data_IF_980091302974
#
_entry.id   IF_980091302974
#
_cell.length_a   1.000
_cell.length_b   1.000
_cell.length_c   1.000
_cell.angle_alpha   90.00
_cell.angle_beta   90.00
_cell.angle_gamma   90.00
#
_symmetry.space_group_name_H-M   'P 1'
#
loop_
_entity.id
_entity.type
_entity.pdbx_description
1 polymer ?
#
# COMPACT_ATOMS: atom_id res chain seq x y z
N UNK A 1 5.01 -13.02 13.60
CA UNK A 1 3.85 -12.02 12.60
C UNK A 1 3.95 -11.71 11.46
N UNK A 2 5.81 -10.30 11.34
CA UNK A 2 5.98 -10.00 10.63
C UNK A 2 6.28 -10.61 9.51
N UNK A 3 6.73 -11.98 9.60
CA UNK A 3 7.04 -12.69 8.68
C UNK A 3 6.28 -13.31 7.73
N UNK A 4 5.18 -13.27 8.46
CA UNK A 4 4.08 -13.95 7.65
C UNK A 4 3.31 -12.83 6.58
N UNK A 5 3.73 -11.72 7.39
CA UNK A 5 3.01 -10.49 6.91
C UNK A 5 3.47 -9.87 5.48
N UNK A 6 5.23 -10.18 5.43
CA UNK A 6 5.90 -9.79 4.22
C UNK A 6 6.01 -10.68 3.37
N UNK A 7 5.31 -12.04 3.98
CA UNK A 7 5.68 -13.09 2.42
C UNK A 7 4.25 -12.96 1.78
N UNK A 8 2.75 -12.30 2.82
CA UNK A 8 1.60 -12.38 2.03
C UNK A 8 1.18 -11.27 1.65
N UNK A 9 2.21 -9.78 1.93
CA UNK A 9 1.77 -8.75 1.14
C UNK A 9 1.98 -8.79 -0.38
N UNK A 10 2.71 -9.36 -1.09
CA UNK A 10 2.62 -9.63 -2.64
C UNK A 10 2.10 -10.19 -3.35
N UNK A 11 1.00 -11.88 -2.42
CA UNK A 11 -0.26 -11.65 -2.36
C UNK A 11 -0.94 -11.28 -2.84
N UNK A 12 -1.53 -10.26 -1.60
CA UNK A 12 -2.57 -9.59 -1.57
C UNK A 12 -2.14 -8.18 -2.71
N UNK A 13 -0.86 -8.02 -3.02
CA UNK A 13 -0.95 -7.38 -4.57
C UNK A 13 -1.28 -7.93 -5.73
N UNK A 14 -1.36 -9.09 -5.78
CA UNK A 14 -2.34 -9.77 -6.62
C UNK A 14 -3.66 -9.03 -7.05
N UNK A 15 -4.25 -8.80 -6.12
CA UNK A 15 -5.39 -8.03 -6.05
C UNK A 15 -6.61 -9.76 -6.09
N UNK A 16 -6.10 -10.43 -5.95
CA UNK A 16 -6.94 -12.03 -6.47
C UNK A 16 -7.74 -12.16 -4.84
N UNK A 17 -6.68 -11.61 -4.12
CA UNK A 17 -6.93 -12.33 -2.09
C UNK A 17 -7.58 -11.35 -1.53
N UNK A 18 -8.69 -11.53 -0.88
CA UNK A 18 -9.09 -10.49 0.51
C UNK A 18 -9.34 -11.17 1.56
N UNK A 19 -8.12 -10.66 2.47
CA UNK A 19 -8.18 -10.93 3.79
C UNK A 19 -9.05 -10.64 5.09
N UNK A 20 -9.38 -11.70 5.40
CA UNK A 20 -10.88 -11.17 6.71
C UNK A 20 -9.98 -12.03 7.91
N UNK A 21 -10.50 -11.12 9.26
CA UNK A 21 -10.18 -11.73 10.57
C UNK A 21 -11.94 -11.94 11.38
N UNK A 22 -11.79 -12.91 12.02
CA UNK A 22 -12.62 -13.13 13.11
C UNK A 22 -11.85 -12.39 14.48
N UNK A 23 -13.13 -11.67 15.18
CA UNK A 23 -12.15 -11.04 16.26
C UNK A 23 -12.50 -11.86 17.65
N UNK A 24 -12.92 -12.71 17.63
CA UNK A 24 -12.42 -13.64 18.82
C UNK A 24 -12.88 -15.10 18.79
N UNK A 25 -11.69 -16.43 18.52
CA UNK A 25 -12.09 -17.38 18.68
C UNK A 25 -11.00 -18.39 20.15
N UNK A 26 -11.87 -17.87 21.11
CA UNK A 26 -11.34 -18.58 22.37
C UNK A 26 -11.42 -19.94 22.58
N UNK A 27 -11.20 -20.87 21.43
CA UNK A 27 -11.35 -22.34 21.92
C UNK A 27 -10.42 -23.04 22.35
N UNK A 28 -10.42 -23.91 22.96
CA UNK A 28 -9.02 -25.14 23.16
C UNK A 28 -9.19 -25.71 22.38
N UNK A 29 -10.09 -26.08 21.84
CA UNK A 29 -10.14 -27.31 20.72
C UNK A 29 -10.99 -26.31 18.96
N UNK A 30 -9.70 -26.28 17.86
CA UNK A 30 -9.82 -25.60 16.88
C UNK A 30 -11.03 -26.36 15.77
N UNK A 31 -11.33 -25.83 15.35
CA UNK A 31 -12.18 -26.53 13.66
C UNK A 31 -11.90 -25.68 13.09
N UNK A 32 -10.89 -26.21 11.78
CA UNK A 32 -10.77 -25.35 10.59
C UNK A 32 -11.64 -26.03 9.33
N UNK A 33 -12.27 -24.99 9.03
CA UNK A 33 -12.49 -25.02 7.49
C UNK A 33 -11.15 -24.28 6.48
N UNK A 34 -10.12 -25.18 6.18
CA UNK A 34 -8.95 -24.62 5.44
C UNK A 34 -9.73 -24.47 4.26
N UNK A 35 -10.81 -24.66 3.46
CA UNK A 35 -10.96 -24.21 2.12
C UNK A 35 -12.47 -25.31 1.69
N UNK A 36 -12.85 -24.81 0.75
CA UNK A 36 -14.15 -24.42 0.43
C UNK A 36 -14.22 -23.87 -0.66
N UNK A 37 -14.98 -24.96 -1.92
CA UNK A 37 -14.64 -24.71 -3.36
C UNK A 37 -16.21 -25.08 -4.08
N UNK A 38 -16.58 -25.10 -5.48
CA UNK A 38 -17.49 -25.75 -6.31
C UNK A 38 -17.63 -26.86 -6.02
N UNK A 39 -16.31 -27.66 -5.86
CA UNK A 39 -16.48 -29.18 -6.27
C UNK A 39 -15.54 -30.21 -5.06
N UNK A 40 -14.77 -29.35 -3.83
CA UNK A 40 -13.91 -29.98 -3.10
C UNK A 40 -14.67 -29.07 -1.58
N UNK A 41 -14.40 -29.52 -0.30
CA UNK A 41 -13.98 -28.99 0.90
C UNK A 41 -12.83 -30.13 1.67
N UNK A 42 -12.07 -28.69 2.56
CA UNK A 42 -11.29 -29.64 3.30
C UNK A 42 -11.20 -28.83 4.86
N UNK A 43 -11.20 -29.86 5.72
CA UNK A 43 -12.13 -29.19 6.97
C UNK A 43 -10.80 -29.76 7.90
N UNK A 44 -10.45 -29.67 9.28
CA UNK A 44 -9.59 -30.48 9.87
C UNK A 44 -9.85 -29.85 11.49
N UNK A 45 -9.74 -30.56 12.29
CA UNK A 45 -9.55 -30.66 13.93
C UNK A 45 -8.61 -30.67 14.76
N UNK A 46 -8.45 -29.90 15.95
CA UNK A 46 -6.93 -29.87 16.34
C UNK A 46 -7.16 -29.34 17.63
N UNK A 47 -6.49 -30.05 18.76
CA UNK A 47 -5.60 -28.78 20.00
C UNK A 47 -5.31 -28.28 19.72
N UNK A 48 -5.24 -27.08 20.54
CA UNK A 48 -3.93 -25.95 21.03
C UNK A 48 -2.85 -26.47 21.31
N UNK A 49 -1.70 -26.40 20.67
CA UNK A 49 -0.27 -26.75 20.45
C UNK A 49 -0.28 -27.97 20.27
N UNK A 50 -0.96 -28.78 19.80
CA UNK A 50 -1.28 -30.09 19.00
C UNK A 50 -1.53 -30.23 17.42
N UNK A 51 -1.26 -29.09 16.93
CA UNK A 51 -1.42 -29.02 15.39
C UNK A 51 -0.98 -29.98 14.61
N UNK A 52 0.29 -30.41 15.21
CA UNK A 52 0.87 -31.58 13.84
C UNK A 52 -0.05 -33.29 14.36
N UNK A 53 -0.94 -33.36 15.18
CA UNK A 53 -2.00 -34.51 15.77
C UNK A 53 -3.23 -33.96 15.03
N UNK A 54 -3.62 -32.77 14.29
CA UNK A 54 -4.95 -33.36 14.10
C UNK A 54 -5.21 -33.96 12.72
N UNK A 55 -6.54 -33.94 12.57
CA UNK A 55 -7.31 -34.80 11.51
C UNK A 55 -7.99 -33.92 10.35
N UNK A 56 -7.44 -34.25 9.26
CA UNK A 56 -7.95 -33.82 8.55
C UNK A 56 -8.91 -34.27 7.21
N UNK A 57 -9.91 -33.81 6.95
CA UNK A 57 -10.80 -34.70 6.28
C UNK A 57 -10.87 -33.50 4.57
N UNK A 58 -10.94 -33.95 3.48
CA UNK A 58 -10.98 -34.00 2.32
C UNK A 58 -12.59 -34.68 1.55
N UNK A 59 -13.21 -33.93 1.07
CA UNK A 59 -14.68 -34.46 1.21
C UNK A 59 -14.99 -33.61 -0.82
N UNK A 60 -15.67 -34.68 -1.39
CA UNK A 60 -16.27 -33.92 -3.04
C UNK A 60 -17.64 -34.20 -2.82
N UNK A 61 -18.45 -35.13 -1.55
CA UNK A 61 -19.76 -35.23 -1.49
C UNK A 61 -20.62 -33.89 -1.84
N UNK A 62 -21.22 -34.05 -2.48
CA UNK A 62 -22.57 -32.89 -2.70
C UNK A 62 -23.16 -32.17 -1.27
N UNK A 63 -23.58 -33.06 -0.61
CA UNK A 63 -24.82 -32.56 0.75
C UNK A 63 -23.63 -32.22 1.65
N UNK A 64 -22.42 -32.67 2.28
CA UNK A 64 -21.36 -32.02 2.46
C UNK A 64 -20.56 -30.54 2.27
N UNK A 65 -20.66 -30.59 0.75
CA UNK A 65 -20.16 -29.31 0.20
C UNK A 65 -21.46 -28.06 0.35
N UNK A 66 -22.80 -28.39 0.35
CA UNK A 66 -23.82 -27.33 0.58
C UNK A 66 -23.41 -27.05 2.30
N UNK A 67 -23.32 -28.47 2.85
CA UNK A 67 -23.27 -27.74 4.93
C UNK A 67 -21.97 -26.71 4.80
N UNK A 68 -20.63 -26.92 4.15
CA UNK A 68 -19.09 -26.47 4.41
C UNK A 68 -19.67 -25.37 3.44
N UNK A 69 -20.03 -24.64 2.17
CA UNK A 69 -20.37 -23.52 1.65
C UNK A 69 -21.08 -22.86 2.57
N UNK A 70 -22.66 -23.09 3.20
CA UNK A 70 -23.45 -22.39 3.95
C UNK A 70 -22.48 -21.60 5.61
N UNK A 71 -21.59 -22.66 5.99
CA UNK A 71 -20.34 -22.49 7.26
C UNK A 71 -19.60 -21.67 6.92
N UNK A 72 -18.93 -21.27 5.68
CA UNK A 72 -17.97 -20.65 5.07
C UNK A 72 -18.71 -19.04 5.04
N UNK A 73 -19.96 -19.53 4.48
CA UNK A 73 -21.22 -18.06 4.57
C UNK A 73 -20.96 -17.55 5.93
N UNK A 74 -21.67 -18.13 6.60
CA UNK A 74 -21.87 -17.66 7.96
C UNK A 74 -20.52 -17.20 8.61
N UNK A 75 -19.40 -17.69 8.55
CA UNK A 75 -17.97 -17.09 8.77
C UNK A 75 -17.85 -15.81 8.59
N UNK A 76 -18.02 -15.73 6.79
CA UNK A 76 -17.81 -14.24 6.03
C UNK A 76 -18.68 -13.68 7.02
N UNK A 77 -20.10 -13.60 7.15
CA UNK A 77 -20.60 -12.53 8.14
C UNK A 77 -20.51 -12.35 9.00
N UNK A 78 -19.40 -12.61 10.07
CA UNK A 78 -19.30 -12.66 11.34
C UNK A 78 -17.44 -11.91 11.11
N UNK A 79 -16.72 -12.22 10.42
CA UNK A 79 -15.41 -11.39 9.59
C UNK A 79 -15.50 -10.29 9.26
N UNK A 80 -14.77 -9.86 9.85
CA UNK A 80 -13.89 -8.19 9.30
C UNK A 80 -13.07 -8.48 8.50
N UNK A 81 -12.92 -7.36 7.35
CA UNK A 81 -11.97 -6.92 6.31
C UNK A 81 -10.56 -7.08 7.16
N UNK A 82 -9.53 -7.23 6.34
CA UNK A 82 -8.08 -7.12 7.64
C UNK A 82 -7.61 -5.58 6.72
N UNK A 83 -8.47 -5.29 5.66
CA UNK A 83 -7.78 -3.94 5.25
C UNK A 83 -8.81 -3.79 4.35
N UNK A 84 -9.22 -2.21 3.68
CA UNK A 84 -9.59 -1.93 2.46
C UNK A 84 -8.79 -2.05 1.32
N UNK A 85 -9.70 -2.10 0.53
CA UNK A 85 -8.89 -2.45 -0.86
C UNK A 85 -9.70 -1.54 -1.91
N UNK A 86 -8.97 -0.80 -2.26
CA UNK A 86 -9.14 -0.02 -3.33
C UNK A 86 -8.06 -0.16 -4.87
N UNK A 87 -8.71 -0.23 -5.96
CA UNK A 87 -8.36 -0.47 -6.87
C UNK A 87 -9.42 0.77 -8.16
N UNK A 88 -8.72 0.29 -9.74
CA UNK A 88 -9.06 1.95 -10.15
C UNK A 88 -11.00 1.81 -10.39
N UNK A 89 -11.41 0.55 -10.52
CA UNK A 89 -13.06 1.09 -10.40
C UNK A 89 -13.55 1.06 -8.86
N UNK A 90 -12.79 1.54 -8.12
CA UNK A 90 -13.13 2.09 -6.91
C UNK A 90 -12.43 3.77 -6.33
N UNK A 91 -11.22 4.15 -7.66
CA UNK A 91 -10.61 5.61 -7.17
C UNK A 91 -11.66 6.43 -6.41
N UNK A 92 -12.98 6.60 -7.38
CA UNK A 92 -13.69 7.97 -6.17
C UNK A 92 -13.85 7.71 -4.93
N UNK A 93 -13.76 6.35 -4.47
CA UNK A 93 -13.74 6.07 -2.67
C UNK A 93 -12.78 6.48 -2.22
N UNK A 94 -11.47 5.86 -2.78
CA UNK A 94 -10.02 6.39 -2.58
C UNK A 94 -9.28 7.77 -2.82
N UNK A 95 -10.28 8.44 -3.20
CA UNK A 95 -9.83 9.65 -3.30
C UNK A 95 -11.30 10.68 -1.82
N UNK A 96 -11.92 9.89 -2.02
CA UNK A 96 -12.29 10.35 -0.97
C UNK A 96 -11.91 10.38 0.46
N UNK A 97 -11.54 8.91 0.69
CA UNK A 97 -10.76 8.31 1.78
C UNK A 97 -9.67 9.18 2.38
N UNK A 98 -8.71 9.72 1.28
CA UNK A 98 -7.75 10.34 1.15
C UNK A 98 -8.50 11.89 1.89
N UNK A 99 -9.22 12.22 1.31
CA UNK A 99 -9.61 13.78 1.71
C UNK A 99 -10.08 13.69 2.97
N UNK A 100 -10.93 12.42 3.80
CA UNK A 100 -11.09 12.41 5.25
C UNK A 100 -9.98 11.97 5.63
N UNK A 101 -8.66 11.28 5.55
CA UNK A 101 -7.16 11.60 5.48
C UNK A 101 -7.02 12.55 6.17
N UNK A 102 -6.71 13.28 5.32
CA UNK A 102 -6.45 15.07 5.73
C UNK A 102 -6.82 15.47 6.73
N UNK A 103 -7.84 15.18 7.52
CA UNK A 103 -8.02 16.19 8.32
C UNK A 103 -7.97 15.20 9.75
N UNK A 104 -6.94 14.42 9.56
CA UNK A 104 -6.44 13.42 10.92
C UNK A 104 -5.13 14.14 10.78
N UNK A 105 -5.30 14.85 12.44
CA UNK A 105 -4.50 15.20 13.37
C UNK A 105 -3.52 14.69 13.40
N UNK A 106 -2.44 13.76 13.14
CA UNK A 106 -1.45 12.87 13.45
C UNK A 106 -0.21 13.19 12.39
N UNK A 107 0.75 13.04 13.03
CA UNK A 107 2.21 12.63 12.67
C UNK A 107 2.03 11.60 11.55
N UNK A 108 2.92 12.19 10.31
CA UNK A 108 3.10 10.96 9.16
C UNK A 108 4.31 10.75 8.96
N UNK A 109 4.89 9.05 8.90
CA UNK A 109 6.24 8.24 8.48
C UNK A 109 5.73 8.05 6.30
N UNK A 110 6.26 8.45 5.78
CA UNK A 110 6.19 8.04 4.48
C UNK A 110 7.41 7.00 4.10
N UNK A 111 7.69 5.95 2.85
CA UNK A 111 8.40 5.43 2.65
C UNK A 111 7.94 5.14 1.10
N UNK A 112 8.97 5.73 0.39
CA UNK A 112 8.75 6.37 -0.88
C UNK A 112 9.66 5.61 -1.78
N UNK A 113 9.06 4.67 -3.12
CA UNK A 113 10.11 4.34 -3.71
C UNK A 113 10.16 5.49 -5.47
N UNK A 114 9.67 6.25 -5.17
CA UNK A 114 9.63 7.46 -6.06
C UNK A 114 9.59 8.72 -5.61
N UNK A 115 9.85 10.26 -5.80
CA UNK A 115 9.67 11.40 -5.33
C UNK A 115 7.65 12.10 -5.47
N UNK A 116 7.73 12.25 -3.83
CA UNK A 116 6.18 12.52 -4.18
C UNK A 116 5.73 14.19 -5.00
N UNK A 117 4.89 13.92 -5.70
CA UNK A 117 4.46 14.89 -7.06
C UNK A 117 4.10 16.48 -6.32
N UNK A 118 3.79 16.77 -5.50
CA UNK A 118 3.34 17.77 -5.13
C UNK A 118 4.93 19.06 -4.65
N UNK A 119 5.80 18.50 -4.90
CA UNK A 119 7.11 18.66 -4.76
C UNK A 119 7.98 19.74 -5.82
N UNK A 120 7.59 18.86 -6.95
CA UNK A 120 7.79 19.16 -8.23
C UNK A 120 6.86 20.52 -8.93
N UNK A 121 7.88 21.24 -10.06
CA UNK A 121 7.76 22.47 -10.34
C UNK A 121 6.86 22.38 -11.52
N UNK A 122 5.96 23.07 -11.73
CA UNK A 122 4.85 22.86 -13.08
C UNK A 122 5.68 22.78 -14.59
N UNK A 123 6.62 23.66 -14.51
CA UNK A 123 7.79 23.23 -15.79
C UNK A 123 8.39 22.22 -15.66
N UNK A 124 8.95 21.61 -14.76
CA UNK A 124 9.77 19.99 -14.89
C UNK A 124 8.82 19.03 -14.81
N UNK A 125 7.72 19.27 -14.56
CA UNK A 125 6.56 18.00 -14.80
C UNK A 125 6.29 18.37 -16.17
N UNK A 126 5.50 19.39 -16.93
CA UNK A 126 5.23 19.33 -17.92
C UNK A 126 6.48 18.69 -18.68
N UNK A 127 7.69 19.11 -18.72
CA UNK A 127 8.88 18.74 -19.50
C UNK A 127 8.91 17.16 -19.43
N UNK A 128 9.14 16.58 -18.55
CA UNK A 128 8.90 14.95 -18.28
C UNK A 128 7.77 14.46 -19.14
N UNK A 129 6.42 15.05 -18.70
CA UNK A 129 5.08 14.21 -19.68
C UNK A 129 5.36 14.52 -20.85
N UNK A 130 5.85 15.49 -21.11
CA UNK A 130 6.03 15.59 -22.96
C UNK A 130 7.23 14.85 -23.11
N UNK A 131 8.02 14.34 -22.58
CA UNK A 131 9.35 13.82 -23.00
C UNK A 131 9.15 11.92 -22.98
N UNK A 132 7.96 11.99 -22.55
CA UNK A 132 7.22 10.23 -22.33
C UNK A 132 6.01 10.72 -23.15
N UNK A 133 5.99 11.50 -24.38
CA UNK A 133 4.45 11.83 -25.22
C UNK A 133 3.45 11.29 -24.54
N UNK A 134 3.06 11.81 -23.36
CA UNK A 134 1.81 12.02 -22.90
C UNK A 134 0.87 12.90 -23.53
N UNK A 135 -0.46 12.75 -23.68
CA UNK A 135 -1.09 13.23 -24.21
C UNK A 135 -1.54 14.44 -23.81
N UNK A 136 -2.42 15.68 -24.03
CA UNK A 136 -2.48 16.77 -23.53
C UNK A 136 -3.41 16.73 -22.39
N UNK A 137 -4.58 15.79 -22.55
CA UNK A 137 -5.78 15.74 -21.68
C UNK A 137 -5.05 15.03 -20.50
N UNK A 138 -4.66 13.74 -20.85
CA UNK A 138 -3.46 13.29 -19.37
C UNK A 138 -2.75 14.21 -18.70
N UNK A 139 -1.85 15.33 -19.52
CA UNK A 139 -1.15 16.27 -18.77
C UNK A 139 -2.33 16.91 -18.14
N UNK A 140 -3.30 17.50 -18.52
CA UNK A 140 -3.69 18.24 -17.99
C UNK A 140 -4.64 17.44 -16.38
N UNK A 141 -5.06 16.69 -16.90
CA UNK A 141 -5.57 16.02 -15.66
C UNK A 141 -4.56 15.57 -14.54
N UNK A 142 -3.13 15.09 -14.55
CA UNK A 142 -2.12 14.55 -13.91
C UNK A 142 -1.56 16.37 -13.29
N UNK A 143 -1.74 17.32 -14.18
CA UNK A 143 -1.45 18.72 -13.40
C UNK A 143 -2.43 18.86 -11.92
N UNK A 144 -3.60 18.55 -12.62
CA UNK A 144 -5.14 19.07 -11.76
C UNK A 144 -4.40 18.31 -10.42
N UNK A 145 -4.62 16.89 -10.77
CA UNK A 145 -4.24 16.05 -9.31
C UNK A 145 -2.77 16.86 -8.40
N UNK A 146 -1.68 17.10 -9.09
CA UNK A 146 -0.74 17.63 -8.70
C UNK A 146 -1.31 18.75 -7.28
N UNK A 147 -2.21 19.73 -8.26
CA UNK A 147 -2.48 20.67 -7.43
C UNK A 147 -3.62 20.55 -6.05
N UNK A 148 -4.49 19.49 -6.09
CA UNK A 148 -5.22 18.94 -5.38
C UNK A 148 -4.43 18.25 -4.34
N UNK A 149 -2.82 17.35 -4.51
CA UNK A 149 -2.39 16.70 -4.04
C UNK A 149 -1.11 18.16 -3.04
N UNK A 150 -0.84 19.08 -3.45
CA UNK A 150 -0.42 20.78 -2.96
C UNK A 150 -0.87 20.65 -1.83
N UNK A 151 -3.13 20.73 -2.11
CA UNK A 151 -3.78 21.66 -1.38
C UNK A 151 -3.86 20.51 -0.15
N UNK A 152 -3.92 19.22 -0.24
CA UNK A 152 -4.03 18.31 0.60
C UNK A 152 -3.25 18.25 1.69
N UNK A 153 -1.47 18.39 0.72
CA UNK A 153 -0.47 18.07 1.81
C UNK A 153 -0.26 19.37 3.11
N UNK A 154 -0.59 20.84 2.01
CA UNK A 154 -0.61 22.02 2.81
C UNK A 154 -1.80 21.95 3.91
N UNK A 155 -2.67 21.21 4.02
CA UNK A 155 -3.72 20.95 5.04
C UNK A 155 -3.04 20.10 6.20
N UNK A 156 -2.52 19.10 5.96
CA UNK A 156 -1.55 18.32 6.50
C UNK A 156 -0.49 19.03 7.20
N UNK A 157 0.07 19.45 6.38
CA UNK A 157 1.22 20.38 7.06
C UNK A 157 1.24 21.54 7.83
N UNK A 158 0.06 21.81 8.07
CA UNK A 158 -0.31 23.19 9.04
C UNK A 158 -0.53 22.39 10.67
N UNK A 159 -0.87 21.02 10.65
CA UNK A 159 -1.52 20.90 12.17
C UNK A 159 0.17 19.48 12.62
N UNK A 160 0.52 18.82 11.48
CA UNK A 160 1.13 17.69 11.46
C UNK A 160 2.65 17.93 10.73
N UNK A 161 3.62 16.73 11.59
CA UNK A 161 4.72 16.52 10.63
C UNK A 161 5.11 15.26 9.66
N UNK A 162 5.13 15.57 8.37
CA UNK A 162 5.43 14.82 7.31
C UNK A 162 7.10 14.12 7.51
N UNK A 163 7.45 12.84 7.24
CA UNK A 163 8.93 12.77 7.26
C UNK A 163 8.46 12.04 5.75
N UNK A 164 9.19 12.30 4.64
CA UNK A 164 9.38 11.25 3.75
C UNK A 164 10.92 10.45 4.01
N UNK A 165 11.01 9.23 3.53
CA UNK A 165 12.39 8.65 3.54
C UNK A 165 12.10 8.27 2.28
N UNK A 166 13.11 8.68 1.23
CA UNK A 166 13.61 8.51 -0.22
C UNK A 166 14.50 8.45 -0.14
N UNK A 167 14.60 7.07 -1.21
CA UNK A 167 16.02 6.53 -1.75
C UNK A 167 16.75 7.20 -3.20
N UNK A 168 17.84 7.96 -3.24
CA UNK A 168 18.37 8.20 -3.90
C UNK A 168 19.95 7.62 -4.45
N UNK A 169 19.00 6.80 -5.86
CA UNK A 169 20.15 6.32 -6.24
C UNK A 169 21.49 7.10 -6.77
N UNK A 170 22.60 5.99 -6.87
CA UNK A 170 23.93 7.02 -7.75
C UNK A 170 22.93 6.19 -9.61
N UNK A 171 23.93 7.48 -10.24
CA UNK A 171 23.68 7.38 -12.02
C UNK A 171 24.03 6.30 -12.40
N UNK A 172 24.61 5.28 -11.63
CA UNK A 172 24.58 3.71 -12.11
C UNK A 172 23.43 3.05 -11.60
N UNK A 173 22.67 3.34 -10.26
CA UNK A 173 21.85 2.12 -10.17
C UNK A 173 20.96 2.74 -10.73
N UNK A 174 20.25 4.05 -10.98
CA UNK A 174 19.55 4.48 -11.66
C UNK A 174 19.55 4.25 -13.08
N UNK A 175 20.72 3.53 -13.97
CA UNK A 175 20.12 3.68 -15.32
C UNK A 175 19.98 1.99 -15.26
N UNK A 176 20.34 1.35 -14.35
CA UNK A 176 20.17 -0.11 -14.20
C UNK A 176 18.65 -0.13 -13.59
N UNK A 177 18.09 0.79 -12.82
CA UNK A 177 16.36 0.46 -12.26
C UNK A 177 15.98 1.84 -12.28
N UNK A 178 15.36 2.15 -13.68
CA UNK A 178 14.83 3.78 -13.60
C UNK A 178 13.63 3.85 -12.52
N UNK A 179 13.86 5.08 -12.10
CA UNK A 179 12.65 5.23 -11.46
C UNK A 179 11.47 6.13 -12.34
N UNK A 180 10.45 5.65 -11.80
CA UNK A 180 8.81 6.27 -12.19
C UNK A 180 8.79 7.87 -11.82
N UNK A 181 7.65 8.75 -12.53
CA UNK A 181 7.05 9.90 -11.68
C UNK A 181 5.71 8.96 -10.85
N UNK A 182 5.58 9.56 -9.42
CA UNK A 182 4.56 8.99 -8.58
C UNK A 182 3.03 9.32 -9.11
N UNK A 183 2.48 8.03 -9.81
CA UNK A 183 1.11 8.72 -10.51
C UNK A 183 0.03 8.16 -9.97
N UNK A 184 0.44 6.73 -8.90
CA UNK A 184 -0.28 5.74 -8.28
C UNK A 184 -1.86 6.36 -7.19
N UNK A 185 -1.79 7.17 -6.78
CA UNK A 185 -2.85 8.05 -6.47
C UNK A 185 -4.02 8.08 -7.19
N UNK A 186 -3.70 8.76 -8.42
CA UNK A 186 -4.82 9.29 -9.61
C UNK A 186 -5.09 7.68 -10.32
N UNK A 187 -4.53 6.74 -10.09
CA UNK A 187 -4.35 5.03 -10.43
C UNK A 187 -4.50 5.63 -12.77
N UNK A 188 -2.95 5.93 -13.00
CA UNK A 188 -2.39 6.23 -13.84
C UNK A 188 -1.40 5.33 -14.45
N UNK A 189 -1.62 4.10 -14.99
CA UNK A 189 -1.08 3.17 -15.81
C UNK A 189 0.03 3.16 -15.84
N UNK A 190 0.13 4.30 -17.18
CA UNK A 190 1.64 4.02 -17.79
C UNK A 190 2.78 4.86 -16.91
N UNK A 191 3.91 4.65 -17.26
CA UNK A 191 5.17 3.89 -16.47
C UNK A 191 5.41 5.35 -17.38
N UNK A 192 5.77 7.17 -16.12
CA UNK A 192 6.16 7.67 -16.56
C UNK A 192 8.24 7.89 -15.97
N UNK A 193 8.79 7.86 -17.01
CA UNK A 193 10.44 7.71 -16.64
C UNK A 193 10.80 8.59 -16.22
N UNK A 194 11.67 9.28 -15.45
CA UNK A 194 12.76 10.39 -15.06
C UNK A 194 13.61 10.27 -16.24
N UNK A 195 14.36 11.05 -16.87
CA UNK A 195 15.83 11.22 -16.79
C UNK A 195 16.54 11.27 -15.43
N UNK A 196 18.04 10.86 -15.61
CA UNK A 196 18.62 11.17 -14.05
C UNK A 196 18.28 12.64 -13.40
N UNK A 197 19.13 13.60 -14.91
CA UNK A 197 18.96 14.86 -14.27
C UNK A 197 17.60 15.39 -14.10
N UNK A 198 16.87 15.29 -14.83
CA UNK A 198 15.25 15.23 -14.12
C UNK A 198 14.71 14.55 -12.85
N UNK A 199 14.92 13.22 -12.50
CA UNK A 199 15.10 12.76 -11.29
C UNK A 199 15.86 13.67 -10.04
N UNK A 200 17.27 14.61 -10.42
CA UNK A 200 18.02 14.63 -9.40
C UNK A 200 17.38 16.47 -9.22
N UNK A 201 17.10 16.85 -10.33
CA UNK A 201 16.10 18.03 -9.66
C UNK A 201 15.03 18.03 -9.12
N UNK A 202 14.64 17.17 -9.52
CA UNK A 202 13.20 17.23 -8.66
C UNK A 202 13.64 16.41 -7.09
N UNK A 203 14.25 15.85 -7.08
CA UNK A 203 14.98 15.48 -6.07
C UNK A 203 15.35 17.06 -4.86
N UNK A 204 16.35 17.79 -5.95
CA UNK A 204 16.39 18.74 -5.38
C UNK A 204 15.64 20.08 -4.71
N UNK A 205 14.47 20.04 -5.25
CA UNK A 205 13.20 21.05 -5.27
C UNK A 205 12.69 20.32 -3.93
N UNK A 206 12.24 18.60 -3.90
CA UNK A 206 12.19 17.93 -2.57
C UNK A 206 12.68 18.80 -1.37
N UNK A 207 14.06 18.60 -1.43
CA UNK A 207 15.01 19.30 -0.57
C UNK A 207 14.73 20.48 -0.24
N UNK A 208 14.66 21.18 -1.23
CA UNK A 208 14.69 23.06 -1.01
C UNK A 208 12.69 23.27 -0.32
N UNK A 209 11.92 22.42 -0.96
CA UNK A 209 10.38 22.11 -0.07
C UNK A 209 11.03 21.79 1.21
N UNK A 210 11.70 21.09 2.07
CA UNK A 210 12.15 20.53 3.17
C UNK A 210 12.52 21.78 3.82
N UNK A 211 13.57 22.67 3.09
CA UNK A 211 13.91 23.10 4.39
C UNK A 211 13.00 24.92 4.32
N UNK A 212 12.05 25.06 3.09
CA UNK A 212 11.55 26.18 3.76
C UNK A 212 10.12 26.02 4.37
N UNK A 213 9.95 24.49 4.61
CA UNK A 213 8.70 23.97 5.03
C UNK A 213 9.46 22.91 6.82
N UNK A 214 8.84 23.65 7.99
CA UNK A 214 9.65 22.88 9.20
C UNK A 214 9.04 21.99 9.53
N UNK A 215 7.76 21.72 9.10
CA UNK A 215 6.73 20.59 9.30
C UNK A 215 6.69 19.34 8.41
N UNK A 216 7.87 19.52 7.20
CA UNK A 216 7.87 18.67 6.00
C UNK A 216 9.75 18.43 6.60
N UNK A 217 9.76 17.03 6.31
CA UNK A 217 11.23 16.57 6.61
C UNK A 217 11.77 15.68 5.37
N UNK A 218 12.68 15.59 5.39
CA UNK A 218 13.52 14.64 3.97
C UNK A 218 14.51 13.77 4.79
N UNK A 219 14.37 12.03 4.86
CA UNK A 219 15.28 11.46 5.11
C UNK A 219 15.68 10.82 3.90
N UNK A 220 17.14 11.36 3.69
CA UNK A 220 17.63 10.09 2.36
C UNK A 220 17.96 8.99 2.65
N UNK A 221 17.56 7.96 1.95
CA UNK A 221 18.28 6.18 1.83
C UNK A 221 19.26 6.03 0.64
N UNK A 222 20.40 5.65 1.14
CA UNK A 222 21.48 4.98 0.03
C UNK A 222 20.85 3.03 -0.05
N UNK A 223 19.94 2.63 -0.12
CA UNK A 223 19.27 1.53 -0.21
C UNK A 223 17.72 1.87 -0.68
N UNK A 224 17.28 0.58 -1.53
CA UNK A 224 16.59 0.63 -1.87
C UNK A 224 15.43 -0.38 -1.36
N UNK A 225 14.39 0.22 -0.52
CA UNK A 225 13.30 -0.76 0.38
C UNK A 225 12.47 -1.63 -0.05
N UNK A 226 12.25 -0.86 -1.21
CA UNK A 226 10.48 -1.47 -1.46
C UNK A 226 10.56 -1.29 -3.40
N UNK A 227 10.33 -1.92 -4.07
CA UNK A 227 10.15 -1.81 -5.71
C UNK A 227 8.49 -1.32 -5.76
N UNK A 228 8.65 -0.32 -6.36
CA UNK A 228 6.76 -0.29 -6.93
C UNK A 228 5.57 -0.23 -5.64
N UNK A 229 6.18 -0.03 -4.50
CA UNK A 229 5.31 0.01 -3.45
C UNK A 229 5.76 1.31 -2.41
N UNK A 230 4.67 2.08 -1.93
CA UNK A 230 4.63 3.57 -0.95
C UNK A 230 4.14 2.60 -0.19
N UNK A 231 4.78 3.23 1.50
CA UNK A 231 4.15 3.32 2.41
C UNK A 231 3.79 4.35 3.28
N UNK A 232 2.71 4.66 3.76
CA UNK A 232 2.41 6.09 4.54
C UNK A 232 1.43 5.43 5.81
N UNK A 233 2.41 5.78 6.88
CA UNK A 233 2.28 5.76 8.29
C UNK A 233 1.25 6.81 9.20
N UNK A 234 0.34 6.71 9.23
CA UNK A 234 -0.32 8.23 10.08
C UNK A 234 -0.35 8.02 11.65
N UNK A 235 0.66 8.00 11.92
CA UNK A 235 0.92 7.52 13.33
C UNK A 235 0.66 6.32 14.09
N UNK A 236 -0.16 5.45 14.87
CA UNK A 236 -0.67 3.97 14.71
C UNK A 236 -2.18 4.18 14.88
N UNK A 237 -2.58 5.06 13.91
CA UNK A 237 -4.16 5.03 13.71
C UNK A 237 -4.27 4.12 12.31
N UNK A 238 -3.56 4.53 11.35
CA UNK A 238 -3.89 3.21 10.01
C UNK A 238 -2.28 3.16 8.92
N UNK A 239 -2.41 2.66 8.36
CA UNK A 239 -1.34 2.74 7.59
C UNK A 239 -2.05 2.32 6.16
N UNK A 240 -1.48 2.83 4.60
CA UNK A 240 -1.43 2.73 3.59
C UNK A 240 -0.73 2.39 2.75
N UNK A 241 -1.15 0.76 2.10
CA UNK A 241 0.33 0.65 1.51
C UNK A 241 -0.13 0.87 -0.31
N UNK A 242 0.60 1.46 -0.90
CA UNK A 242 0.39 1.44 -2.48
C UNK A 242 0.74 0.84 -3.19
N UNK A 243 0.45 0.29 -4.43
CA UNK A 243 1.33 -0.43 -5.30
C UNK A 243 1.03 0.59 -6.65
N UNK A 244 2.50 0.97 -7.00
CA UNK A 244 2.81 1.85 -7.93
C UNK A 244 2.78 1.18 -9.45
N UNK A 245 3.52 0.46 -9.50
CA UNK A 245 3.34 -0.87 -10.83
C UNK A 245 1.75 -1.31 -11.10
N UNK A 246 1.65 -1.51 -12.13
CA UNK A 246 -0.01 -2.37 -12.85
C UNK A 246 -0.18 -3.08 -11.92
N UNK A 247 -1.27 -4.04 -11.89
CA UNK A 247 -2.37 -3.41 -11.46
C UNK A 247 -2.10 -2.15 -10.35
N UNK A 248 -2.42 -1.22 -10.07
CA UNK A 248 -2.37 0.13 -8.99
C UNK A 248 -3.61 -0.56 -8.42
N UNK A 249 -3.23 -1.04 -6.75
CA UNK A 249 -3.99 -1.47 -5.57
C UNK A 249 -3.56 -0.40 -4.18
N UNK A 250 -4.15 0.01 -3.58
CA UNK A 250 -3.88 0.72 -2.66
C UNK A 250 -4.71 0.15 -1.59
N UNK A 251 -3.79 -0.48 -0.58
CA UNK A 251 -4.82 -1.10 1.08
C UNK A 251 -4.66 0.03 1.98
N UNK A 252 -5.94 0.15 2.86
CA UNK A 252 -5.49 0.96 3.53
C UNK A 252 -5.98 -0.07 5.27
N UNK A 253 -4.79 -0.17 6.13
CA UNK A 253 -4.94 -1.06 6.97
C UNK A 253 -4.79 -0.57 8.23
N UNK A 254 -6.05 -0.80 9.25
CA UNK A 254 -6.91 -0.34 10.60
C UNK A 254 -6.68 -1.11 11.64
N UNK A 255 -6.43 -2.33 11.43
CA UNK A 255 -6.00 -3.43 12.23
C UNK A 255 -5.01 -2.89 13.34
N UNK A 256 -4.82 -2.68 14.53
CA UNK A 256 -3.94 -2.58 15.67
C UNK A 256 -2.65 -3.13 15.28
N UNK A 257 -2.84 -4.75 15.17
CA UNK A 257 -1.39 -5.40 15.47
C UNK A 257 -1.19 -5.02 13.91
N UNK A 258 -1.65 -5.22 12.98
CA UNK A 258 -0.89 -4.92 12.24
C UNK A 258 -0.08 -3.80 11.46
N UNK A 259 -0.85 -2.42 11.90
CA UNK A 259 -0.35 -0.99 12.09
C UNK A 259 0.91 -1.12 12.76
N UNK A 260 1.06 -1.39 14.41
CA UNK A 260 1.99 -1.43 14.96
C UNK A 260 2.97 -2.26 14.65
N UNK A 261 2.53 -3.77 13.60
CA UNK A 261 4.02 -4.23 13.17
C UNK A 261 4.68 -3.93 12.24
N UNK A 262 3.69 -2.42 11.39
CA UNK A 262 4.62 -2.21 10.55
C UNK A 262 5.24 -1.07 10.68
N UNK A 263 4.36 -0.19 11.55
CA UNK A 263 5.16 0.80 11.78
C UNK A 263 6.29 0.94 13.05
N UNK A 264 6.65 -0.64 13.32
CA UNK A 264 7.58 -0.86 14.32
C UNK A 264 8.79 -1.46 13.22
N UNK A 265 8.59 -1.86 12.24
CA UNK A 265 9.19 -2.22 11.02
C UNK A 265 10.43 -1.81 10.54
N UNK A 266 11.77 -2.03 10.91
CA UNK A 266 12.57 -1.76 10.33
C UNK A 266 13.20 -2.46 9.22
N UNK A 267 13.19 -2.46 7.94
CA UNK A 267 13.79 -3.37 7.45
C UNK A 267 14.77 -3.29 7.35
N UNK A 268 15.62 -4.71 7.26
CA UNK A 268 17.14 -5.00 8.16
C UNK A 268 17.63 -4.89 6.27
N UNK A 269 18.82 -3.53 6.82
CA UNK A 269 19.77 -3.37 5.74
C UNK A 269 20.30 -4.65 5.05
N UNK A 270 20.59 -5.23 4.23
CA UNK A 270 21.16 -6.56 4.07
C UNK A 270 22.35 -5.24 3.08
N UNK A 271 23.28 -5.64 3.85
CA UNK A 271 24.70 -4.99 3.48
C UNK A 271 25.51 -5.60 2.25
#
# INVERSE_FOLDING_TARGET
MMLGLESRIPIYMTGQISPYYLKEVKNSVYNHLNYVSGAVALTGECIKGSHDKGKYYLTNNNKELVYYKEKASLLFKKANPLMEIYRENNKSAFKAFLMNDSEIILDRKRIFSSLPLFTISDELLIKILNDNNISQDDINTIIEYKKEEEKYMTSILTNCTITDVIYKPTMEEFLDDSIALSTENIFYDKKIKYTYEDFIKHFELTIQYSNINKNYKVITNSYKTFKNINITMVGKHHVILSKSANPIIHFVIKHPKLVDAIVNFNPLVIE
#
